data_IF_600161735289
#
_entry.id   IF_600161735289
#
_cell.length_a   1.000
_cell.length_b   1.000
_cell.length_c   1.000
_cell.angle_alpha   90.00
_cell.angle_beta   90.00
_cell.angle_gamma   90.00
#
_symmetry.space_group_name_H-M   'P 1'
#
loop_
_entity.id
_entity.type
_entity.pdbx_description
1 polymer ?
#
# COMPACT_ATOMS: atom_id res chain seq x y z
N UNK A 1 -23.49 8.27 23.68
CA UNK A 1 -22.87 8.37 22.23
C UNK A 1 -21.53 7.91 21.90
N UNK A 2 -21.17 6.54 21.49
CA UNK A 2 -19.56 6.43 21.28
C UNK A 2 -19.28 7.14 20.18
N UNK A 3 -18.51 8.03 19.94
CA UNK A 3 -17.42 8.28 18.90
C UNK A 3 -16.41 7.61 18.90
N UNK A 4 -16.40 6.62 17.40
CA UNK A 4 -15.22 5.58 17.11
C UNK A 4 -14.35 6.82 16.26
N UNK A 5 -12.91 6.75 16.63
CA UNK A 5 -12.00 6.99 15.38
C UNK A 5 -11.82 6.07 14.39
N UNK A 6 -11.72 7.00 13.02
CA UNK A 6 -11.40 6.27 12.06
C UNK A 6 -10.13 4.77 12.48
N UNK A 7 -10.33 3.75 12.08
CA UNK A 7 -8.92 2.63 12.02
C UNK A 7 -8.86 2.42 10.29
N UNK A 8 -7.67 1.84 10.50
CA UNK A 8 -7.18 1.02 9.35
C UNK A 8 -6.21 1.31 8.71
N UNK A 9 -5.35 0.75 7.80
CA UNK A 9 -3.97 0.78 7.22
C UNK A 9 -3.85 0.82 5.96
N UNK A 10 -3.49 1.76 5.10
CA UNK A 10 -3.42 1.28 3.57
C UNK A 10 -1.20 1.03 3.44
N UNK A 11 -1.75 -0.15 2.69
CA UNK A 11 -0.02 -0.39 2.68
C UNK A 11 0.36 -0.17 1.28
N UNK A 12 1.40 0.32 0.82
CA UNK A 12 2.20 1.03 -0.23
C UNK A 12 2.98 0.17 -1.00
N UNK A 13 2.90 0.30 -2.23
CA UNK A 13 4.21 -0.56 -3.13
C UNK A 13 5.37 -1.37 -2.47
N UNK A 14 6.30 -0.25 -1.93
CA UNK A 14 7.53 -0.58 -1.53
C UNK A 14 7.39 -1.34 -0.07
N UNK A 15 6.32 -1.59 0.88
CA UNK A 15 6.62 -2.44 1.41
C UNK A 15 6.28 -3.96 1.08
N UNK A 16 4.76 -4.14 0.03
CA UNK A 16 4.96 -5.26 0.06
C UNK A 16 6.08 -5.84 -0.85
N UNK A 17 6.92 -5.08 -1.77
CA UNK A 17 8.36 -5.32 -2.52
C UNK A 17 9.37 -5.70 -1.89
N UNK A 18 9.49 -4.72 -0.21
CA UNK A 18 10.83 -5.30 0.28
C UNK A 18 10.44 -6.22 1.34
N UNK A 19 8.81 -6.63 1.66
CA UNK A 19 8.50 -7.87 2.14
C UNK A 19 9.17 -8.81 1.68
N UNK A 20 9.11 -9.55 -0.17
CA UNK A 20 9.20 -10.82 -0.88
C UNK A 20 10.59 -10.62 -1.34
N UNK A 21 11.58 -9.49 -0.94
CA UNK A 21 12.52 -9.42 -1.30
C UNK A 21 13.86 -9.30 -0.22
N UNK A 22 13.98 -10.45 -0.07
CA UNK A 22 14.74 -10.77 1.56
C UNK A 22 16.52 -9.42 1.88
N UNK A 23 16.70 -9.41 0.50
CA UNK A 23 17.68 -8.31 0.55
C UNK A 23 17.40 -7.23 0.53
N UNK A 24 16.32 -6.43 0.81
CA UNK A 24 16.07 -5.00 0.56
C UNK A 24 15.92 -4.59 1.92
N UNK A 25 16.93 -3.27 1.69
CA UNK A 25 17.22 -2.38 3.61
C UNK A 25 15.85 -2.56 4.11
N UNK A 26 14.53 -2.37 3.52
CA UNK A 26 13.72 -2.01 4.46
C UNK A 26 12.90 -3.66 4.90
N UNK A 27 13.42 -4.68 4.57
CA UNK A 27 12.88 -5.66 4.32
C UNK A 27 12.29 -6.30 5.73
N UNK A 28 13.32 -6.09 6.71
CA UNK A 28 13.03 -6.05 8.35
C UNK A 28 11.71 -4.97 8.86
N UNK A 29 11.64 -3.58 8.24
CA UNK A 29 10.70 -2.99 8.48
C UNK A 29 9.21 -3.50 8.05
N UNK A 30 9.61 -3.76 6.73
CA UNK A 30 8.24 -4.52 6.11
C UNK A 30 8.02 -6.28 6.64
N UNK A 31 8.54 -6.57 7.00
CA UNK A 31 8.00 -7.93 7.41
C UNK A 31 7.18 -7.70 9.04
N UNK A 32 7.85 -6.66 9.86
CA UNK A 32 7.59 -6.43 10.92
C UNK A 32 5.91 -5.53 11.04
N UNK A 33 6.19 -4.62 9.88
CA UNK A 33 4.52 -3.99 9.49
C UNK A 33 3.57 -4.93 9.40
N UNK A 34 3.60 -5.77 8.25
CA UNK A 34 2.66 -6.31 7.59
C UNK A 34 2.44 -7.51 8.79
N UNK A 35 3.34 -8.08 9.58
CA UNK A 35 2.90 -9.01 10.55
C UNK A 35 2.25 -8.50 12.03
N UNK A 36 2.13 -7.28 12.30
CA UNK A 36 1.09 -6.16 13.18
C UNK A 36 -0.60 -6.48 12.36
N UNK A 37 -0.08 -6.14 10.62
CA UNK A 37 -1.33 -6.27 9.82
C UNK A 37 -2.52 -7.45 10.06
N UNK A 38 -0.97 -8.35 9.87
CA UNK A 38 -1.89 -9.51 9.87
C UNK A 38 -2.27 -9.96 11.56
N UNK A 39 -2.25 -9.67 12.34
CA UNK A 39 -2.39 -9.64 13.59
C UNK A 39 -3.79 -8.99 13.89
N UNK A 40 -4.02 -7.67 13.15
CA UNK A 40 -5.08 -6.48 13.26
C UNK A 40 -4.71 -5.46 14.01
N UNK A 41 -3.51 -5.44 14.08
CA UNK A 41 -3.06 -4.31 15.05
C UNK A 41 -3.57 -3.13 14.62
N UNK A 42 -3.64 -2.70 13.00
CA UNK A 42 -3.59 -1.61 12.71
C UNK A 42 -5.60 -1.23 12.21
N UNK A 43 -6.55 -2.73 12.31
CA UNK A 43 -7.40 -2.70 11.98
C UNK A 43 -7.75 -3.43 10.68
N UNK A 44 -8.45 -2.79 9.54
CA UNK A 44 -8.63 -3.66 8.07
C UNK A 44 -7.44 -3.01 7.64
N UNK A 45 -6.78 -3.43 6.34
CA UNK A 45 -5.82 -3.33 5.95
C UNK A 45 -6.25 -3.35 4.38
N UNK A 46 -5.62 -2.07 3.46
CA UNK A 46 -6.54 -2.13 2.28
C UNK A 46 -4.70 -1.75 1.33
N UNK A 47 -4.99 -2.04 0.23
CA UNK A 47 -4.21 -1.37 -1.20
C UNK A 47 -4.95 -1.20 -2.32
N UNK A 48 -4.50 -1.35 -3.20
CA UNK A 48 -5.27 -1.05 -4.57
C UNK A 48 -4.86 -1.73 -5.85
N UNK A 49 -5.74 -1.64 -6.16
CA UNK A 49 -5.06 -2.59 -8.19
C UNK A 49 -4.06 -1.51 -8.64
N UNK A 50 -3.78 -0.52 -8.37
CA UNK A 50 -2.64 0.15 -9.25
C UNK A 50 -1.30 -0.01 -7.99
N UNK A 51 -1.39 -0.23 -7.01
CA UNK A 51 -0.41 -0.97 -5.97
C UNK A 51 -0.05 -1.95 -6.12
N UNK A 52 -0.91 -3.11 -6.23
CA UNK A 52 -0.92 -4.52 -6.97
C UNK A 52 0.18 -4.27 -8.14
N UNK A 53 -0.23 -3.37 -9.34
CA UNK A 53 0.27 -3.50 -10.46
C UNK A 53 1.66 -2.84 -9.99
N UNK A 54 2.19 -2.02 -9.50
CA UNK A 54 3.06 -1.20 -9.35
C UNK A 54 4.29 -2.38 -8.13
N UNK A 55 3.63 -3.26 -7.40
CA UNK A 55 4.51 -3.83 -6.84
C UNK A 55 4.95 -5.13 -7.16
N UNK A 56 4.11 -5.81 -8.13
CA UNK A 56 4.64 -7.06 -9.16
C UNK A 56 5.30 -6.31 -9.78
N UNK A 57 5.35 -5.08 -10.68
CA UNK A 57 6.34 -4.92 -11.94
C UNK A 57 7.48 -4.14 -11.03
N UNK A 58 7.62 -3.59 -10.17
CA UNK A 58 9.12 -2.93 -9.37
C UNK A 58 9.34 -4.38 -8.70
N UNK A 59 8.89 -5.71 -8.20
CA UNK A 59 9.44 -6.49 -7.81
C UNK A 59 10.06 -7.49 -8.72
N UNK A 60 9.60 -7.20 -9.81
CA UNK A 60 10.50 -8.08 -11.35
C UNK A 60 11.57 -7.26 -11.38
N UNK A 61 11.74 -5.69 -11.60
CA UNK A 61 12.40 -5.13 -12.11
C UNK A 61 13.66 -4.96 -11.35
N UNK A 62 13.42 -4.86 -9.80
CA UNK A 62 14.80 -5.24 -8.93
C UNK A 62 15.24 -6.51 -8.85
N UNK A 63 14.55 -7.53 -8.80
CA UNK A 63 15.25 -8.86 -8.73
C UNK A 63 15.36 -9.56 -10.07
N UNK A 64 14.79 -9.37 -11.25
CA UNK A 64 14.83 -9.95 -12.26
C UNK A 64 14.30 -11.37 -12.08
N UNK A 65 13.62 -11.65 -11.58
CA UNK A 65 12.70 -13.26 -10.77
C UNK A 65 11.37 -13.27 -10.87
N UNK A 66 10.81 -14.50 -11.65
CA UNK A 66 9.29 -13.61 -11.66
C UNK A 66 8.82 -14.93 -10.49
N UNK A 67 9.36 -15.63 -9.64
CA UNK A 67 9.37 -16.45 -8.56
C UNK A 67 8.88 -15.41 -7.25
N UNK A 68 9.99 -14.54 -7.12
CA UNK A 68 9.71 -13.53 -6.27
C UNK A 68 8.67 -12.07 -6.70
N UNK A 69 8.47 -12.03 -7.84
CA UNK A 69 7.45 -11.47 -8.37
C UNK A 69 5.83 -11.77 -8.10
N UNK A 70 5.75 -12.75 -7.88
CA UNK A 70 4.58 -13.53 -8.14
C UNK A 70 4.22 -13.35 -6.46
N UNK A 71 5.29 -13.73 -5.80
CA UNK A 71 5.08 -13.88 -4.37
C UNK A 71 3.98 -12.82 -3.65
N UNK A 72 4.51 -11.50 -4.22
CA UNK A 72 3.47 -10.39 -3.99
C UNK A 72 2.14 -10.61 -4.60
N UNK A 73 1.73 -11.05 -5.19
CA UNK A 73 0.42 -11.44 -5.29
C UNK A 73 0.07 -12.36 -4.55
N UNK A 74 0.73 -13.54 -3.95
CA UNK A 74 0.19 -14.41 -2.51
C UNK A 74 0.50 -13.67 -1.89
N UNK A 75 0.91 -13.19 -1.36
CA UNK A 75 1.04 -12.08 -0.38
C UNK A 75 -0.46 -11.01 -0.17
N UNK A 76 -0.84 -10.52 -1.28
CA UNK A 76 -1.76 -9.30 -0.47
C UNK A 76 -3.25 -10.67 -1.01
N UNK A 77 -3.27 -11.61 -1.46
CA UNK A 77 -4.37 -12.36 -1.71
C UNK A 77 -4.81 -13.62 -1.08
N UNK A 78 -3.59 -14.18 -0.58
CA UNK A 78 -3.71 -15.11 0.37
C UNK A 78 -3.97 -16.33 0.32
N UNK A 79 -3.10 -16.72 -1.03
CA UNK A 79 -3.59 -18.00 -2.07
C UNK A 79 -2.96 -19.37 -0.66
N UNK A 80 -2.04 -18.89 0.02
CA UNK A 80 -1.73 -20.11 0.99
C UNK A 80 -1.51 -20.14 2.28
N UNK A 81 -1.89 -21.87 2.63
CA UNK A 81 -2.27 -21.36 4.16
C UNK A 81 -1.46 -21.18 5.49
N UNK A 82 -0.36 -20.35 4.91
CA UNK A 82 0.74 -19.72 5.64
C UNK A 82 0.00 -17.98 5.50
N UNK A 83 -0.18 -18.14 4.83
CA UNK A 83 -0.65 -16.14 4.39
C UNK A 83 -1.84 -16.09 4.25
N UNK A 84 -2.84 -15.67 5.40
CA UNK A 84 -4.51 -15.60 5.23
C UNK A 84 -4.59 -14.61 4.00
N UNK A 85 -5.39 -14.34 4.23
CA UNK A 85 -5.89 -13.44 2.97
C UNK A 85 -6.55 -12.12 4.28
N UNK A 86 -5.90 -11.46 4.22
CA UNK A 86 -6.15 -9.80 4.95
C UNK A 86 -5.65 -8.37 4.39
N UNK A 87 -5.98 -8.49 2.97
CA UNK A 87 -5.80 -7.19 2.60
C UNK A 87 -6.99 -6.93 1.44
N UNK A 88 -7.39 -5.92 1.83
CA UNK A 88 -8.58 -5.50 1.17
C UNK A 88 -8.20 -4.97 -0.13
N UNK A 89 -9.01 -5.24 -1.39
CA UNK A 89 -8.72 -4.71 -2.60
C UNK A 89 -9.32 -3.45 -2.76
N UNK A 90 -9.15 -2.04 -3.15
CA UNK A 90 -9.66 -1.16 -3.61
C UNK A 90 -9.36 -0.51 -4.86
N UNK A 91 -10.21 -0.26 -5.82
CA UNK A 91 -10.18 -0.19 -7.21
C UNK A 91 -10.13 1.25 -7.25
N UNK A 92 -9.00 1.90 -8.50
CA UNK A 92 -9.26 2.80 -9.41
C UNK A 92 -10.06 2.69 -10.22
N UNK A 93 -11.43 3.16 -10.09
CA UNK A 93 -12.31 3.36 -11.08
C UNK A 93 -12.43 4.75 -11.78
N UNK A 94 -13.17 4.92 -13.06
CA UNK A 94 -13.42 6.09 -12.94
C UNK A 94 -13.81 7.30 -12.26
N UNK A 95 -14.71 7.41 -11.69
CA UNK A 95 -14.53 8.53 -10.41
C UNK A 95 -13.40 8.80 -9.58
N UNK A 96 -12.67 7.57 -9.28
CA UNK A 96 -11.23 8.10 -8.61
C UNK A 96 -10.37 8.67 -9.23
N UNK A 97 -10.35 7.97 -10.78
CA UNK A 97 -9.41 8.44 -11.74
C UNK A 97 -9.58 9.63 -11.81
N UNK A 98 -10.98 9.70 -12.14
CA UNK A 98 -11.09 11.72 -12.03
C UNK A 98 -10.80 12.45 -10.92
N UNK A 99 -11.16 12.75 -9.93
CA UNK A 99 -10.36 13.23 -8.59
C UNK A 99 -9.17 12.95 -8.35
N UNK A 100 -8.42 11.74 -8.63
CA UNK A 100 -7.26 11.73 -8.84
C UNK A 100 -6.23 12.75 -9.93
N UNK A 101 -6.95 13.30 -10.82
CA UNK A 101 -6.18 13.57 -11.68
C UNK A 101 -6.55 14.89 -11.46
N UNK A 102 -8.05 15.24 -11.03
CA UNK A 102 -7.77 16.74 -10.30
C UNK A 102 -6.86 17.20 -9.02
N UNK A 103 -6.29 16.16 -8.40
CA UNK A 103 -5.46 16.06 -7.50
C UNK A 103 -4.11 16.73 -7.91
N UNK A 104 -3.79 15.87 -8.70
CA UNK A 104 -2.68 15.49 -9.39
C UNK A 104 -1.95 16.87 -10.01
N UNK A 105 -3.11 17.81 -10.41
CA UNK A 105 -2.84 18.73 -10.79
C UNK A 105 -2.08 20.12 -9.97
N UNK A 106 -1.77 19.35 -8.68
CA UNK A 106 -1.55 19.84 -7.71
C UNK A 106 -0.15 19.14 -6.99
N UNK A 107 -0.80 17.64 -6.77
CA UNK A 107 0.40 17.39 -6.14
C UNK A 107 1.49 17.00 -7.21
N UNK A 108 1.92 17.00 -8.24
CA UNK A 108 2.62 16.39 -8.73
C UNK A 108 3.74 17.67 -9.69
N UNK A 109 3.38 18.88 -8.56
CA UNK A 109 4.39 20.28 -8.15
C UNK A 109 5.05 19.49 -6.91
N UNK A 110 4.66 19.36 -5.93
CA UNK A 110 5.23 18.06 -4.81
C UNK A 110 6.23 16.89 -5.06
N UNK A 111 6.24 15.94 -6.49
CA UNK A 111 6.68 15.01 -6.84
C UNK A 111 6.08 13.83 -6.44
N UNK A 112 4.93 14.03 -6.16
CA UNK A 112 3.91 12.88 -6.21
C UNK A 112 3.85 12.03 -7.94
N UNK A 113 3.84 10.58 -7.60
CA UNK A 113 3.13 10.15 -8.73
C UNK A 113 1.60 10.32 -8.73
N UNK A 114 1.34 9.34 -9.98
CA UNK A 114 0.10 9.51 -10.41
C UNK A 114 -1.09 8.50 -9.19
N UNK A 115 -0.23 7.38 -9.31
CA UNK A 115 -0.75 6.11 -8.27
C UNK A 115 -0.14 7.03 -6.82
N UNK A 116 0.60 7.51 -6.38
CA UNK A 116 0.34 8.46 -4.92
C UNK A 116 -0.73 8.74 -4.70
N UNK A 117 -1.00 10.09 -5.66
CA UNK A 117 -1.85 10.51 -5.67
C UNK A 117 -3.76 9.73 -5.54
N UNK A 118 -3.47 8.95 -6.23
CA UNK A 118 -4.53 7.81 -6.25
C UNK A 118 -5.13 7.62 -5.11
N UNK A 119 -3.66 6.96 -4.42
CA UNK A 119 -3.41 6.39 -2.89
C UNK A 119 -4.13 7.25 -2.07
N UNK A 120 -3.94 8.96 -1.77
CA UNK A 120 -4.46 10.02 -0.82
C UNK A 120 -5.90 9.96 -1.31
N UNK A 121 -5.88 9.86 -2.34
CA UNK A 121 -7.74 9.81 -2.62
C UNK A 121 -8.62 8.80 -2.50
N UNK A 122 -8.17 7.95 -2.19
CA UNK A 122 -8.74 6.15 -1.84
C UNK A 122 -8.77 6.69 0.09
N UNK A 123 -7.46 7.03 0.30
CA UNK A 123 -7.59 7.16 1.75
C UNK A 123 -8.15 7.88 2.13
N UNK A 124 -8.70 8.94 1.65
CA UNK A 124 -9.55 10.15 2.08
C UNK A 124 -11.05 9.69 1.78
N UNK A 125 -11.49 9.12 0.78
CA UNK A 125 -12.41 8.73 0.91
C UNK A 125 -13.17 7.48 1.39
N UNK A 126 -12.34 6.61 1.65
CA UNK A 126 -12.24 5.57 2.55
C UNK A 126 -12.45 5.25 4.57
N UNK A 127 -12.24 6.94 4.67
CA UNK A 127 -11.38 7.16 6.03
C UNK A 127 -10.42 6.41 6.48
N UNK A 128 -9.11 6.29 5.71
CA UNK A 128 -8.32 5.15 6.19
C UNK A 128 -7.01 6.17 6.94
N UNK A 129 -6.49 6.24 7.88
CA UNK A 129 -5.97 7.18 8.63
C UNK A 129 -4.40 7.04 8.68
N UNK A 130 -4.10 5.99 8.45
CA UNK A 130 -2.73 5.27 8.23
C UNK A 130 -1.93 5.03 7.10
N UNK A 131 -0.84 4.85 6.79
CA UNK A 131 -0.11 4.37 5.19
C UNK A 131 1.01 3.47 6.28
N UNK A 132 1.57 2.68 5.59
CA UNK A 132 2.62 1.89 5.68
C UNK A 132 3.42 2.02 4.29
N UNK A 133 4.42 2.90 4.52
CA UNK A 133 5.20 3.38 2.95
C UNK A 133 6.50 4.01 3.57
N UNK A 134 7.29 3.37 2.72
CA UNK A 134 8.90 3.97 3.08
C UNK A 134 9.36 5.47 1.85
N UNK A 135 8.52 5.65 1.02
CA UNK A 135 8.58 6.68 0.50
C UNK A 135 7.92 8.53 1.26
N UNK A 136 9.15 9.29 1.15
CA UNK A 136 9.25 10.51 1.80
C UNK A 136 8.02 11.70 1.42
N UNK A 137 7.31 11.23 0.45
CA UNK A 137 6.12 11.78 -0.23
C UNK A 137 5.19 12.22 0.64
N UNK A 138 4.83 10.94 1.26
CA UNK A 138 4.04 11.09 2.21
C UNK A 138 3.70 11.60 3.76
N UNK A 139 5.07 12.38 4.31
CA UNK A 139 5.34 13.19 5.41
C UNK A 139 4.77 14.57 5.27
N UNK A 140 4.00 14.51 6.41
CA UNK A 140 3.23 15.41 6.43
C UNK A 140 2.07 15.43 5.84
N UNK A 141 1.21 14.27 5.77
CA UNK A 141 0.19 14.33 5.37
C UNK A 141 -0.73 13.48 5.67
N UNK A 142 0.22 12.35 5.97
CA UNK A 142 -0.54 11.17 6.75
C UNK A 142 0.18 9.99 7.90
N UNK A 143 -0.47 9.24 8.59
CA UNK A 143 0.28 8.76 9.92
C UNK A 143 1.26 7.70 8.71
N UNK A 144 2.72 7.96 8.91
CA UNK A 144 3.47 7.06 8.14
C UNK A 144 4.24 5.97 9.19
N UNK A 145 4.06 4.87 8.82
CA UNK A 145 4.81 3.69 9.66
C UNK A 145 5.39 3.22 8.48
N UNK A 146 6.88 2.48 8.50
CA UNK A 146 7.60 2.05 8.00
C UNK A 146 8.90 1.61 8.57
#
# INVERSE_FOLDING_TARGET
>A
MVIRMPTGIFVDTGVFAAYVIEKDPGHKSAVHTLSECMRGKHGSVFTSDFIYDEALTLTLARTSRCDTALRVHKLIFGETEELPHFVHMLSVDEPIRELAYTEFQTTCKDGLSFTDTTTLVLMKLHEIPKIATFDKHFRGRLIIIG
#
